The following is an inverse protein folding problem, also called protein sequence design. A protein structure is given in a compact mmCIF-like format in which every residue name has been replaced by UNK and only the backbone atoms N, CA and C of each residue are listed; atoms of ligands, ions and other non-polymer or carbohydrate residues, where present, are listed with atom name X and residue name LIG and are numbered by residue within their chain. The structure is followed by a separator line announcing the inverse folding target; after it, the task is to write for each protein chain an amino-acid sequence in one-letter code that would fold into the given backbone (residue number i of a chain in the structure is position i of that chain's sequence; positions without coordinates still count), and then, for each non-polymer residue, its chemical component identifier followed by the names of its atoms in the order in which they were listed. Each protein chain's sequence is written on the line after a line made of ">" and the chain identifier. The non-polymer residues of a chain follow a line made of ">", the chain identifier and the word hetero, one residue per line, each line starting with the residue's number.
data_IF_753660378611
#
_entry.id   IF_753660378611
#
_cell.length_a   1.000
_cell.length_b   1.000
_cell.length_c   1.000
_cell.angle_alpha   90.00
_cell.angle_beta   90.00
_cell.angle_gamma   90.00
#
_symmetry.space_group_name_H-M   'P 1'
#
loop_
_entity.id
_entity.type
_entity.pdbx_description
1 polymer ?
#
# COMPACT_ATOMS: atom_id res chain seq x y z
N UNK A 1 62.62 11.12 42.44
CA UNK A 1 61.49 11.40 42.81
C UNK A 1 60.77 11.50 41.72
N UNK A 2 60.17 9.94 41.49
CA UNK A 2 59.32 10.17 40.23
C UNK A 2 57.59 10.36 40.31
N UNK A 3 56.96 11.23 39.75
CA UNK A 3 55.95 11.81 39.92
C UNK A 3 54.87 11.04 38.26
N UNK A 4 53.73 10.27 39.48
CA UNK A 4 53.23 9.50 38.40
C UNK A 4 51.60 10.60 38.44
N UNK A 5 51.60 10.75 36.68
CA UNK A 5 49.91 11.44 36.32
C UNK A 5 49.33 10.26 35.87
N UNK A 6 48.53 10.30 37.00
CA UNK A 6 47.01 9.79 36.65
C UNK A 6 46.24 10.45 35.78
N UNK A 7 45.99 9.88 34.80
CA UNK A 7 45.17 10.56 33.03
C UNK A 7 43.63 9.63 34.00
N UNK A 8 42.87 10.88 34.07
CA UNK A 8 41.32 10.39 34.12
C UNK A 8 40.85 10.49 32.70
N UNK A 9 40.58 8.63 32.68
CA UNK A 9 39.86 8.39 31.25
C UNK A 9 37.92 8.82 31.82
N UNK A 10 37.67 10.26 30.82
CA UNK A 10 35.85 10.66 31.77
C UNK A 10 35.15 9.69 30.18
N UNK A 11 34.85 8.45 31.07
CA UNK A 11 33.71 7.55 30.38
C UNK A 11 32.45 8.59 29.95
N UNK A 12 32.69 8.89 28.58
CA UNK A 12 30.92 9.82 28.27
C UNK A 12 30.04 8.75 27.82
N UNK A 13 28.93 7.88 28.92
CA UNK A 13 28.03 7.63 28.69
C UNK A 13 27.31 7.87 27.87
N UNK A 14 27.02 7.39 26.50
CA UNK A 14 25.76 7.51 25.67
C UNK A 14 24.87 7.87 26.23
N UNK A 15 23.84 8.44 26.64
CA UNK A 15 23.08 8.54 26.94
C UNK A 15 21.71 8.30 26.04
N UNK A 16 21.70 6.74 26.13
CA UNK A 16 20.50 6.32 24.76
C UNK A 16 19.06 7.40 24.88
N UNK A 17 19.24 7.87 24.15
CA UNK A 17 17.32 8.64 24.76
C UNK A 17 16.10 7.32 24.76
N UNK A 18 14.92 7.58 25.53
CA UNK A 18 13.88 7.23 26.09
C UNK A 18 13.62 6.79 24.67
N UNK A 19 12.65 5.32 24.19
CA UNK A 19 12.46 5.29 23.12
C UNK A 19 10.83 6.16 23.27
N UNK A 20 10.30 6.34 21.89
CA UNK A 20 8.97 6.99 22.32
C UNK A 20 7.81 5.56 22.14
N UNK A 21 6.76 6.01 22.36
CA UNK A 21 5.74 5.02 22.39
C UNK A 21 5.73 4.80 21.45
N UNK A 22 5.23 5.09 19.98
CA UNK A 22 5.41 4.78 18.55
C UNK A 22 6.68 3.87 18.41
N UNK A 23 7.73 4.20 18.44
CA UNK A 23 8.61 2.99 18.85
C UNK A 23 8.45 1.64 19.25
N UNK A 24 7.62 1.75 20.66
CA UNK A 24 7.95 0.77 21.70
C UNK A 24 6.55 -0.08 20.38
N UNK A 25 5.29 0.66 20.14
CA UNK A 25 4.35 0.01 19.81
C UNK A 25 4.73 -0.87 18.64
N UNK A 26 5.60 -0.26 17.32
CA UNK A 26 6.10 -0.59 16.39
C UNK A 26 6.99 -2.01 16.38
N UNK A 27 8.01 -1.99 17.09
CA UNK A 27 8.55 -3.20 17.91
C UNK A 27 7.89 -4.27 18.49
N UNK A 28 6.39 -4.14 19.08
CA UNK A 28 6.10 -5.21 19.54
C UNK A 28 5.03 -5.81 18.62
N UNK A 29 4.83 -4.78 17.54
CA UNK A 29 4.27 -5.10 16.25
C UNK A 29 4.85 -5.90 15.19
N UNK A 30 6.24 -5.97 14.98
CA UNK A 30 7.52 -6.46 14.18
C UNK A 30 7.43 -7.70 14.48
N UNK A 31 7.27 -7.84 15.97
CA UNK A 31 7.65 -9.68 16.70
C UNK A 31 6.37 -10.54 16.34
N UNK A 32 5.11 -9.82 16.32
CA UNK A 32 4.01 -10.89 15.86
C UNK A 32 3.97 -10.95 14.41
N UNK A 33 4.68 -10.24 13.08
CA UNK A 33 4.67 -10.18 11.77
C UNK A 33 5.72 -10.98 11.41
N UNK A 34 5.52 -12.35 11.04
CA UNK A 34 6.49 -13.51 10.46
C UNK A 34 6.22 -14.18 8.98
N UNK A 35 7.24 -13.95 8.45
CA UNK A 35 7.28 -14.70 6.75
C UNK A 35 6.69 -15.79 7.20
N UNK A 36 5.97 -16.56 6.01
CA UNK A 36 5.33 -17.78 5.98
C UNK A 36 6.87 -18.46 5.70
N UNK A 37 6.80 -20.00 5.95
CA UNK A 37 7.93 -21.25 5.44
C UNK A 37 6.67 -21.81 4.94
N UNK A 38 8.10 -22.53 3.54
CA UNK A 38 7.67 -23.28 2.64
C UNK A 38 8.31 -25.01 2.94
N UNK A 39 7.70 -25.95 2.45
CA UNK A 39 8.86 -26.79 2.17
C UNK A 39 9.90 -27.11 1.43
N UNK A 40 11.23 -27.82 1.65
CA UNK A 40 12.24 -27.71 0.76
C UNK A 40 11.86 -28.86 -0.78
N UNK A 41 10.57 -28.46 -1.15
CA UNK A 41 10.66 -29.14 -2.02
C UNK A 41 9.97 -28.06 -3.66
N UNK A 42 10.73 -28.64 -4.66
CA UNK A 42 10.81 -27.79 -5.86
C UNK A 42 9.69 -28.22 -7.28
N UNK A 43 8.93 -27.34 -7.65
CA UNK A 43 8.30 -27.31 -8.51
C UNK A 43 8.49 -27.07 -9.91
N UNK A 44 9.33 -27.03 -10.30
CA UNK A 44 9.61 -26.05 -12.21
C UNK A 44 8.34 -26.22 -13.00
N UNK A 45 8.29 -25.14 -13.84
CA UNK A 45 6.88 -25.09 -14.29
C UNK A 45 7.48 -25.66 -15.89
N UNK A 46 8.31 -25.82 -16.28
CA UNK A 46 8.86 -26.43 -17.59
C UNK A 46 8.65 -28.16 -17.61
N UNK A 47 8.71 -28.44 -16.31
CA UNK A 47 8.27 -29.81 -16.15
C UNK A 47 7.05 -30.02 -16.37
N UNK A 48 6.25 -29.45 -16.00
CA UNK A 48 4.89 -29.46 -16.30
C UNK A 48 4.62 -28.76 -17.77
N UNK A 49 5.18 -28.78 -18.72
CA UNK A 49 4.98 -28.15 -20.19
C UNK A 49 5.13 -26.44 -19.83
N UNK A 50 5.65 -25.48 -19.06
CA UNK A 50 5.98 -24.60 -20.12
C UNK A 50 7.29 -24.56 -20.57
N UNK A 51 7.14 -23.46 -21.61
CA UNK A 51 7.94 -23.50 -22.54
C UNK A 51 8.49 -21.90 -22.79
N UNK A 52 9.38 -20.87 -23.41
CA UNK A 52 9.65 -19.51 -23.09
C UNK A 52 8.93 -19.36 -24.04
N UNK A 53 8.16 -18.13 -24.37
CA UNK A 53 7.75 -17.30 -25.41
C UNK A 53 6.76 -18.15 -26.14
N UNK A 54 5.90 -18.56 -24.81
CA UNK A 54 4.62 -19.24 -25.06
C UNK A 54 3.25 -18.99 -23.90
N UNK A 55 2.19 -19.68 -24.30
CA UNK A 55 1.57 -19.22 -23.06
C UNK A 55 1.65 -20.02 -22.09
N UNK A 56 1.84 -20.31 -20.68
CA UNK A 56 2.27 -21.15 -19.66
C UNK A 56 0.88 -21.21 -19.15
N UNK A 57 0.44 -19.97 -19.65
CA UNK A 57 -1.02 -20.67 -17.91
C UNK A 57 -1.52 -21.68 -17.40
N UNK A 58 -1.97 -22.95 -18.38
CA UNK A 58 -2.22 -24.26 -17.99
C UNK A 58 -0.64 -24.77 -17.11
N UNK A 59 0.33 -24.66 -17.41
CA UNK A 59 1.64 -25.05 -16.84
C UNK A 59 2.00 -24.66 -15.53
N UNK A 60 2.11 -23.30 -15.17
CA UNK A 60 1.63 -22.89 -14.06
C UNK A 60 0.59 -23.02 -12.89
N UNK A 61 -0.93 -23.51 -13.40
CA UNK A 61 -1.28 -23.74 -12.68
C UNK A 61 -1.26 -25.63 -12.29
N UNK A 62 -0.84 -26.08 -13.19
CA UNK A 62 -0.41 -28.03 -13.22
C UNK A 62 0.75 -27.86 -12.37
N UNK A 63 1.65 -26.95 -11.94
CA UNK A 63 2.84 -26.87 -10.74
C UNK A 63 2.53 -26.56 -9.96
N UNK A 64 1.46 -25.53 -9.71
CA UNK A 64 0.76 -25.32 -8.31
C UNK A 64 -0.04 -25.84 -7.55
N UNK A 65 -0.94 -26.73 -8.63
CA UNK A 65 -1.65 -28.16 -7.85
C UNK A 65 -0.78 -29.01 -7.62
N UNK A 66 0.35 -29.53 -8.13
CA UNK A 66 0.98 -30.11 -8.09
C UNK A 66 1.82 -30.14 -6.71
N UNK A 67 2.11 -28.80 -6.29
CA UNK A 67 2.79 -28.33 -5.38
C UNK A 67 2.13 -28.59 -3.62
N UNK A 68 0.74 -27.86 -4.08
CA UNK A 68 -0.44 -28.07 -3.65
C UNK A 68 -0.60 -29.25 -2.75
N UNK A 69 -0.96 -30.22 -3.93
CA UNK A 69 -1.29 -31.54 -3.60
C UNK A 69 -0.60 -32.54 -2.88
N UNK A 70 1.04 -32.34 -2.90
CA UNK A 70 2.46 -32.55 -1.99
C UNK A 70 2.79 -31.86 -0.52
N UNK A 71 1.06 -31.00 -0.30
CA UNK A 71 1.57 -30.37 0.68
C UNK A 71 2.27 -29.14 0.92
N UNK A 72 2.93 -28.69 0.03
CA UNK A 72 3.21 -27.08 -0.34
C UNK A 72 4.59 -27.64 -0.85
N UNK A 73 5.58 -26.10 -0.93
CA UNK A 73 6.73 -26.05 -1.22
C UNK A 73 7.00 -24.63 -2.54
N UNK A 74 7.97 -24.77 -3.50
CA UNK A 74 8.11 -23.82 -3.97
C UNK A 74 7.87 -24.24 -5.48
N UNK A 75 7.07 -23.34 -6.39
CA UNK A 75 6.85 -23.86 -8.05
C UNK A 75 7.89 -22.79 -8.54
N UNK A 76 8.54 -23.05 -9.37
CA UNK A 76 9.89 -22.39 -9.72
C UNK A 76 9.42 -22.21 -11.19
N UNK A 77 9.74 -20.34 -11.54
CA UNK A 77 10.04 -19.96 -13.18
C UNK A 77 11.06 -19.35 -13.23
N UNK A 78 11.82 -20.58 -14.12
CA UNK A 78 13.10 -20.46 -14.18
C UNK A 78 13.23 -18.99 -15.06
N UNK A 79 14.73 -18.84 -15.28
CA UNK A 79 15.32 -18.02 -16.34
C UNK A 79 14.44 -17.54 -18.03
N UNK A 80 13.79 -16.78 -18.36
CA UNK A 80 13.21 -16.72 -19.79
C UNK A 80 11.45 -16.12 -19.68
N UNK A 81 11.27 -15.89 -20.54
CA UNK A 81 10.00 -15.38 -20.79
C UNK A 81 8.81 -16.12 -20.88
N UNK A 82 7.66 -15.52 -19.97
CA UNK A 82 6.79 -16.84 -20.33
C UNK A 82 5.77 -15.98 -20.11
N UNK A 83 4.23 -15.91 -21.08
CA UNK A 83 2.63 -15.36 -21.15
C UNK A 83 2.08 -16.43 -20.02
N UNK A 84 1.35 -15.84 -19.45
CA UNK A 84 0.41 -16.60 -18.68
C UNK A 84 -1.15 -14.88 -18.49
N UNK A 85 -2.46 -15.96 -18.38
CA UNK A 85 -3.41 -15.59 -17.76
C UNK A 85 -3.31 -15.16 -16.18
N UNK A 86 -4.27 -15.24 -15.94
CA UNK A 86 -4.57 -15.26 -14.05
C UNK A 86 -3.55 -16.65 -13.75
N UNK A 87 -2.87 -16.23 -12.39
CA UNK A 87 -2.56 -17.06 -11.76
C UNK A 87 -3.03 -17.06 -10.11
N UNK A 88 -3.62 -18.50 -9.77
CA UNK A 88 -4.36 -18.48 -8.63
C UNK A 88 -3.44 -19.78 -7.41
N UNK A 89 -3.22 -18.81 -6.75
CA UNK A 89 -2.31 -19.31 -5.31
C UNK A 89 -2.62 -20.48 -4.56
N UNK A 90 -2.33 -21.74 -4.37
CA UNK A 90 -2.81 -21.66 -2.91
C UNK A 90 -2.23 -22.24 -1.99
N UNK A 91 -2.98 -22.71 -0.81
CA UNK A 91 -2.41 -22.92 0.49
C UNK A 91 -0.56 -23.61 0.78
N UNK A 92 0.27 -23.25 1.21
CA UNK A 92 2.08 -23.10 1.54
C UNK A 92 2.62 -23.45 -0.17
N UNK A 93 1.95 -22.55 -0.80
CA UNK A 93 3.14 -22.42 -2.27
C UNK A 93 3.58 -21.21 -2.35
N UNK A 94 4.77 -21.41 -2.80
CA UNK A 94 5.76 -20.50 -2.71
C UNK A 94 5.69 -20.10 -4.73
N UNK A 95 5.59 -19.01 -5.34
CA UNK A 95 5.46 -18.95 -6.53
C UNK A 95 6.67 -18.30 -6.43
N UNK A 96 8.20 -18.65 -6.82
CA UNK A 96 9.44 -18.22 -6.82
C UNK A 96 9.58 -18.11 -8.79
N UNK A 97 10.11 -16.85 -8.97
CA UNK A 97 10.16 -16.03 -9.96
C UNK A 97 11.91 -15.73 -9.98
N UNK A 98 12.29 -16.37 -10.91
CA UNK A 98 13.83 -16.68 -10.72
C UNK A 98 14.43 -15.68 -10.95
N UNK A 99 16.02 -14.27 -10.90
CA UNK A 99 16.41 -13.87 -11.82
C UNK A 99 16.68 -14.17 -13.12
N UNK A 100 16.35 -13.41 -14.13
CA UNK A 100 16.34 -13.31 -15.47
C UNK A 100 14.82 -14.16 -15.87
N UNK A 101 14.36 -14.34 -15.25
CA UNK A 101 12.73 -14.75 -15.37
C UNK A 101 11.40 -13.29 -15.60
N UNK A 102 10.51 -13.49 -16.75
CA UNK A 102 9.90 -12.40 -16.98
C UNK A 102 8.48 -13.51 -16.83
N UNK A 103 7.08 -13.23 -15.85
CA UNK A 103 5.85 -13.17 -16.20
C UNK A 103 5.05 -11.90 -17.07
N UNK A 104 4.82 -12.69 -18.08
CA UNK A 104 4.11 -11.25 -19.12
C UNK A 104 2.57 -11.74 -19.03
N UNK A 105 1.97 -11.13 -18.25
CA UNK A 105 0.61 -11.17 -17.91
C UNK A 105 -0.34 -10.41 -19.35
N UNK A 106 -1.51 -11.46 -20.09
CA UNK A 106 -2.03 -11.40 -21.16
C UNK A 106 -2.78 -10.33 -20.90
N UNK A 107 -3.01 -9.53 -21.86
CA UNK A 107 -4.05 -8.36 -21.73
C UNK A 107 -5.73 -8.81 -22.02
N UNK A 108 -5.47 -9.53 -22.64
CA UNK A 108 -6.65 -10.55 -22.81
C UNK A 108 -7.97 -11.13 -21.50
N UNK A 109 -9.03 -10.54 -21.45
CA UNK A 109 -10.19 -10.35 -20.45
C UNK A 109 -10.61 -11.79 -20.57
N UNK A 110 -10.92 -12.96 -21.28
CA UNK A 110 -10.89 -14.03 -21.94
C UNK A 110 -9.65 -15.24 -20.88
N UNK A 111 -8.87 -14.80 -20.64
CA UNK A 111 -7.94 -15.27 -19.05
C UNK A 111 -7.96 -15.19 -18.16
N UNK A 112 -8.70 -14.32 -17.50
CA UNK A 112 -9.07 -13.84 -16.20
C UNK A 112 -10.36 -14.28 -15.77
N UNK A 113 -11.01 -15.59 -15.49
CA UNK A 113 -12.13 -15.66 -14.73
C UNK A 113 -13.32 -14.67 -13.67
N UNK A 114 -14.20 -14.82 -13.96
CA UNK A 114 -14.73 -13.85 -12.76
C UNK A 114 -14.76 -14.72 -11.58
N UNK A 115 -14.08 -13.50 -10.48
CA UNK A 115 -14.04 -14.05 -9.11
C UNK A 115 -14.66 -13.21 -7.81
N UNK A 116 -14.57 -13.74 -6.98
CA UNK A 116 -15.01 -12.41 -5.65
C UNK A 116 -14.04 -11.92 -5.80
N UNK A 117 -14.21 -10.16 -5.59
CA UNK A 117 -12.83 -9.18 -5.44
C UNK A 117 -13.58 -7.98 -5.00
N UNK A 118 -12.51 -7.11 -4.86
CA UNK A 118 -12.87 -5.57 -4.47
C UNK A 118 -12.47 -4.60 -5.98
N UNK A 119 -13.08 -3.63 -6.37
CA UNK A 119 -12.71 -2.97 -6.82
C UNK A 119 -12.92 -1.12 -5.88
N UNK A 120 -11.47 -0.22 -6.08
CA UNK A 120 -12.02 0.26 -5.05
C UNK A 120 -12.36 0.36 -3.81
N UNK A 121 -12.47 -0.12 -2.82
CA UNK A 121 -12.97 -0.53 -1.32
C UNK A 121 -14.74 -1.29 -1.16
N UNK A 122 -14.99 -1.35 -2.53
CA UNK A 122 -16.70 -2.26 -2.93
C UNK A 122 -16.31 -3.93 -3.19
N UNK A 123 -16.96 -4.42 -2.80
CA UNK A 123 -17.29 -6.17 -3.09
C UNK A 123 -17.63 -6.50 -4.07
N UNK A 124 -17.07 -6.95 -5.14
CA UNK A 124 -17.93 -7.51 -6.00
C UNK A 124 -17.41 -8.76 -6.88
N UNK A 125 -18.06 -9.44 -7.99
CA UNK A 125 -17.44 -10.39 -9.07
C UNK A 125 -16.74 -9.39 -9.87
N UNK A 126 -15.91 -10.21 -10.76
CA UNK A 126 -14.88 -9.64 -11.46
C UNK A 126 -13.46 -9.99 -11.90
N UNK A 127 -13.56 -9.51 -12.84
CA UNK A 127 -11.83 -10.25 -13.57
C UNK A 127 -10.91 -10.93 -12.45
N UNK A 128 -10.95 -11.47 -12.55
CA UNK A 128 -9.63 -11.97 -11.60
C UNK A 128 -8.96 -11.21 -11.42
N UNK A 129 -8.11 -11.03 -10.36
CA UNK A 129 -6.26 -10.42 -10.48
C UNK A 129 -5.28 -11.16 -10.99
N UNK A 130 -4.24 -10.27 -11.65
CA UNK A 130 -3.38 -11.43 -12.18
C UNK A 130 -2.85 -12.30 -11.28
N UNK A 131 -2.37 -11.86 -10.48
CA UNK A 131 -2.10 -12.69 -9.09
C UNK A 131 -2.97 -13.13 -7.95
N UNK A 132 -3.82 -14.04 -7.58
CA UNK A 132 -4.88 -14.78 -7.19
C UNK A 132 -5.02 -15.69 -5.97
N UNK A 133 -5.68 -14.99 -4.59
CA UNK A 133 -5.77 -16.02 -3.73
C UNK A 133 -6.43 -15.62 -3.05
N UNK A 134 -7.88 -16.64 -2.55
CA UNK A 134 -9.18 -16.77 -1.69
C UNK A 134 -8.62 -17.82 -0.84
N UNK A 135 -8.99 -16.77 0.66
CA UNK A 135 -8.82 -17.38 1.74
C UNK A 135 -7.58 -18.77 2.32
N UNK A 136 -6.88 -18.54 1.57
CA UNK A 136 -5.38 -18.99 1.39
C UNK A 136 -4.80 -18.90 2.42
N UNK A 137 -3.38 -19.96 2.79
CA UNK A 137 -3.27 -19.97 4.14
C UNK A 137 -1.34 -20.11 3.79
N UNK A 138 -0.39 -19.61 4.16
CA UNK A 138 1.30 -19.82 3.69
C UNK A 138 1.25 -19.62 2.56
N UNK A 139 1.34 -18.40 1.97
CA UNK A 139 1.43 -18.22 0.50
C UNK A 139 2.85 -17.12 -0.15
N UNK A 140 3.00 -17.32 -0.79
CA UNK A 140 4.15 -16.08 -1.22
C UNK A 140 3.84 -16.18 -2.87
N UNK A 141 4.80 -14.93 -3.41
CA UNK A 141 5.56 -15.00 -4.91
C UNK A 141 6.92 -14.21 -3.88
N UNK A 142 7.73 -15.15 -4.93
CA UNK A 142 9.44 -14.35 -4.53
C UNK A 142 10.23 -14.69 -5.55
N UNK A 143 11.46 -13.85 -5.36
CA UNK A 143 12.59 -13.79 -6.04
C UNK A 143 13.22 -12.76 -7.02
N UNK A 144 14.02 -12.64 -7.85
CA UNK A 144 14.51 -11.48 -8.21
C UNK A 144 13.70 -11.31 -9.73
N UNK A 145 12.53 -12.03 -10.17
CA UNK A 145 12.35 -11.80 -11.41
C UNK A 145 11.44 -10.95 -11.37
N UNK A 146 10.63 -10.52 -13.58
CA UNK A 146 9.65 -9.49 -13.26
C UNK A 146 8.41 -10.15 -13.31
N UNK A 147 7.54 -9.03 -13.04
CA UNK A 147 5.97 -9.88 -13.10
C UNK A 147 5.89 -8.16 -13.56
N UNK A 148 5.29 -8.65 -14.91
CA UNK A 148 4.73 -7.20 -16.35
C UNK A 148 3.48 -7.39 -16.61
N UNK A 149 2.61 -6.42 -16.55
CA UNK A 149 1.13 -6.57 -16.72
C UNK A 149 0.80 -6.13 -18.04
N UNK A 150 1.86 -5.94 -18.31
CA UNK A 150 1.63 -5.18 -20.18
C UNK A 150 0.44 -4.16 -20.38
N UNK A 151 -0.14 -3.19 -19.30
CA UNK A 151 -0.82 -2.72 -19.44
C UNK A 151 -0.55 -1.28 -20.08
N UNK A 152 -0.97 -0.65 -20.98
CA UNK A 152 -1.16 0.29 -21.83
C UNK A 152 -2.18 0.90 -22.11
N UNK A 153 -2.63 2.48 -22.85
CA UNK A 153 -3.40 3.14 -23.09
C UNK A 153 -4.40 2.13 -24.20
N UNK A 154 -3.64 0.94 -25.40
CA UNK A 154 -4.21 0.24 -25.89
C UNK A 154 -5.13 -0.59 -24.98
N UNK A 155 -4.99 -0.79 -24.10
CA UNK A 155 -5.59 -2.41 -23.50
C UNK A 155 -6.32 -1.52 -21.78
N UNK A 156 -5.50 -1.95 -21.12
CA UNK A 156 -6.45 -1.43 -19.59
C UNK A 156 -6.48 -0.59 -19.08
N UNK A 157 -5.08 0.61 -19.31
CA UNK A 157 -5.35 1.76 -18.73
C UNK A 157 -6.51 2.43 -20.20
N UNK A 158 -6.68 2.80 -20.72
CA UNK A 158 -7.55 3.10 -22.00
C UNK A 158 -8.91 2.87 -21.39
N UNK A 159 -9.12 1.83 -20.26
CA UNK A 159 -10.35 1.89 -19.56
C UNK A 159 -10.83 2.72 -18.67
N UNK A 160 -9.93 3.57 -18.17
CA UNK A 160 -10.06 4.62 -17.13
C UNK A 160 -11.06 5.73 -17.62
N UNK A 161 -11.24 6.38 -18.81
CA UNK A 161 -11.50 7.51 -19.80
C UNK A 161 -11.64 7.01 -21.22
N UNK A 162 -12.06 5.99 -21.46
CA UNK A 162 -11.64 5.72 -23.15
C UNK A 162 -13.19 6.32 -24.01
N UNK A 163 -12.87 6.33 -24.71
CA UNK A 163 -14.93 6.90 -25.84
C UNK A 163 -15.43 5.19 -26.00
N UNK A 164 -14.93 4.52 -26.01
CA UNK A 164 -15.56 3.02 -26.19
C UNK A 164 -15.65 2.30 -24.92
N UNK A 165 -14.63 2.23 -24.28
CA UNK A 165 -14.15 1.27 -23.37
C UNK A 165 -14.26 2.31 -22.06
N UNK A 166 -15.04 2.45 -21.27
CA UNK A 166 -15.24 3.65 -20.25
C UNK A 166 -15.49 3.16 -18.98
N UNK A 167 -14.75 2.87 -17.62
CA UNK A 167 -14.94 2.56 -16.66
C UNK A 167 -15.49 3.21 -15.48
N UNK A 168 -16.05 4.48 -16.12
CA UNK A 168 -17.40 5.53 -15.15
C UNK A 168 -18.36 5.00 -15.33
N UNK A 169 -18.85 4.52 -15.94
CA UNK A 169 -20.35 3.70 -15.96
C UNK A 169 -20.40 2.52 -14.71
N UNK A 170 -19.55 2.01 -14.92
CA UNK A 170 -19.15 0.70 -13.98
C UNK A 170 -18.75 1.26 -12.75
N UNK A 171 -17.99 2.05 -12.17
CA UNK A 171 -17.76 2.36 -11.18
C UNK A 171 -19.06 3.29 -10.28
N UNK A 172 -19.43 4.39 -11.54
CA UNK A 172 -21.06 4.53 -10.44
C UNK A 172 -21.78 3.60 -9.98
N UNK A 173 -21.77 2.64 -11.11
CA UNK A 173 -23.12 1.26 -10.87
C UNK A 173 -22.46 0.28 -9.23
N UNK A 174 -21.26 0.24 -9.12
CA UNK A 174 -20.94 -0.39 -8.36
C UNK A 174 -21.04 0.29 -6.91
N UNK A 175 -20.64 1.63 -7.21
CA UNK A 175 -20.88 2.29 -5.83
C UNK A 175 -22.26 2.25 -5.26
N UNK A 176 -22.94 2.83 -6.29
CA UNK A 176 -24.58 2.19 -5.99
C UNK A 176 -25.12 1.17 -5.91
N UNK A 177 -24.69 0.17 -5.84
CA UNK A 177 -24.58 -1.54 -5.42
C UNK A 177 -24.44 -1.52 -4.13
N UNK A 178 -23.52 -1.20 -3.87
CA UNK A 178 -22.80 -1.31 -2.42
C UNK A 178 -23.73 -0.33 -1.31
N UNK A 179 -24.27 0.99 -1.91
CA UNK A 179 -25.02 1.78 -0.91
C UNK A 179 -26.58 1.05 -0.94
N UNK A 180 -26.84 0.37 -1.90
CA UNK A 180 -28.07 -0.39 -1.45
C UNK A 180 -28.04 -1.59 -1.06
N UNK A 181 -26.90 -2.14 -0.72
CA UNK A 181 -26.83 -3.77 -0.27
C UNK A 181 -27.49 -4.54 -1.36
N UNK A 182 -26.97 -4.25 -2.25
CA UNK A 182 -26.76 -5.42 -3.41
C UNK A 182 -26.14 -6.58 -3.23
N UNK A 183 -26.85 -7.83 -2.80
CA UNK A 183 -25.82 -8.93 -2.69
C UNK A 183 -24.47 -8.71 -3.67
N UNK A 184 -23.74 -9.23 -3.01
CA UNK A 184 -22.12 -9.23 -3.66
C UNK A 184 -22.02 -10.05 -5.00
N UNK A 185 -22.90 -11.29 -4.81
CA UNK A 185 -23.09 -12.35 -5.89
C UNK A 185 -23.77 -11.84 -7.48
N UNK A 186 -24.20 -10.46 -7.12
CA UNK A 186 -25.14 -9.52 -8.34
C UNK A 186 -24.38 -8.69 -8.56
N UNK A 187 -23.49 -8.36 -8.03
CA UNK A 187 -23.00 -7.04 -8.48
C UNK A 187 -21.42 -7.82 -9.44
N UNK A 188 -21.54 -7.89 -10.67
CA UNK A 188 -21.23 -8.69 -11.55
C UNK A 188 -20.60 -7.63 -12.86
N UNK A 189 -19.10 -7.50 -12.52
CA UNK A 189 -18.74 -6.68 -13.73
C UNK A 189 -17.25 -7.61 -14.38
N UNK A 190 -18.11 -8.35 -15.57
CA UNK A 190 -17.34 -9.16 -16.75
C UNK A 190 -17.50 -8.96 -18.06
N UNK A 191 -17.72 -9.11 -19.03
CA UNK A 191 -18.00 -9.22 -20.78
C UNK A 191 -18.75 -8.28 -20.60
N UNK A 192 -18.57 -6.51 -20.91
CA UNK A 192 -18.97 -5.70 -21.38
C UNK A 192 -18.43 -4.42 -20.47
N UNK A 193 -17.94 -5.07 -19.07
CA UNK A 193 -17.75 -4.32 -18.27
C UNK A 193 -16.07 -3.88 -18.00
N UNK A 194 -15.98 -2.68 -17.65
CA UNK A 194 -14.24 -1.90 -17.72
C UNK A 194 -13.69 -1.57 -16.41
N UNK A 195 -14.09 -2.69 -15.09
CA UNK A 195 -13.74 -2.32 -14.04
C UNK A 195 -12.33 -2.93 -14.24
N UNK A 196 -11.13 -2.85 -14.36
CA UNK A 196 -9.63 -2.98 -14.16
C UNK A 196 -9.17 -3.82 -12.76
N UNK A 197 -9.01 -5.24 -13.38
CA UNK A 197 -8.03 -5.98 -11.97
C UNK A 197 -6.72 -5.55 -12.08
N UNK A 198 -6.72 -6.05 -9.93
CA UNK A 198 -5.69 -5.68 -8.94
C UNK A 198 -4.49 -6.06 -10.07
N UNK A 199 -3.34 -6.22 -9.57
CA UNK A 199 -2.10 -7.12 -9.97
C UNK A 199 -1.95 -8.62 -9.24
N UNK A 200 -1.62 -8.25 -7.70
CA UNK A 200 -1.32 -8.82 -6.53
C UNK A 200 -2.44 -8.86 -5.48
N UNK A 201 -3.88 -9.65 -5.75
CA UNK A 201 -4.45 -9.37 -4.73
C UNK A 201 -4.68 -10.83 -3.92
N UNK A 202 -4.32 -10.78 -2.89
CA UNK A 202 -4.59 -12.37 -1.33
C UNK A 202 -6.21 -12.05 -0.79
N UNK A 203 -7.31 -11.92 -0.96
CA UNK A 203 -8.43 -11.68 -0.06
C UNK A 203 -8.47 -13.09 0.68
N UNK A 204 -9.05 -12.74 2.13
CA UNK A 204 -8.79 -13.49 3.35
C UNK A 204 -7.58 -14.25 3.23
N UNK A 205 -6.58 -13.74 3.36
CA UNK A 205 -5.18 -15.00 3.33
C UNK A 205 -4.54 -14.38 4.53
N UNK A 206 -4.03 -15.93 4.89
CA UNK A 206 -3.19 -16.08 6.08
C UNK A 206 -1.90 -15.82 6.26
N UNK A 207 -1.03 -15.30 6.46
CA UNK A 207 0.54 -15.53 6.67
C UNK A 207 0.70 -15.73 5.18
N UNK A 208 0.99 -14.18 4.55
CA UNK A 208 1.03 -13.93 2.69
C UNK A 208 2.55 -12.93 2.66
N UNK A 209 3.55 -13.39 1.90
CA UNK A 209 4.34 -12.54 1.24
C UNK A 209 4.79 -12.48 0.24
N UNK A 210 5.21 -10.96 -0.19
CA UNK A 210 5.76 -10.96 -1.52
C UNK A 210 7.45 -10.15 -1.52
N UNK A 211 8.13 -10.70 -2.07
CA UNK A 211 9.42 -10.39 -1.87
C UNK A 211 10.25 -10.33 -2.79
N UNK A 212 11.10 -9.56 -3.28
CA UNK A 212 12.35 -9.30 -4.49
C UNK A 212 12.05 -8.84 -5.80
N UNK A 213 11.00 -9.06 -6.29
CA UNK A 213 10.18 -9.03 -7.56
C UNK A 213 9.82 -7.62 -7.70
N UNK A 214 10.22 -7.49 -9.21
CA UNK A 214 10.05 -6.26 -9.77
C UNK A 214 8.66 -6.33 -10.33
N UNK A 215 7.68 -5.36 -10.41
CA UNK A 215 5.99 -5.44 -10.72
C UNK A 215 6.28 -4.05 -11.54
N UNK A 216 5.97 -4.20 -12.85
CA UNK A 216 5.63 -3.47 -13.78
C UNK A 216 4.28 -3.78 -14.93
N UNK A 217 4.17 -2.13 -15.12
CA UNK A 217 2.25 -1.69 -16.05
C UNK A 217 1.33 -2.81 -15.64
N UNK A 218 0.84 -2.74 -14.20
CA UNK A 218 -0.25 -2.83 -13.88
C UNK A 218 -2.01 -2.36 -14.52
N UNK A 219 -2.70 -3.21 -15.00
CA UNK A 219 -3.75 -2.86 -15.29
C UNK A 219 -4.46 -1.82 -14.08
N UNK A 220 -4.29 -2.33 -12.65
CA UNK A 220 -5.11 -1.27 -11.39
C UNK A 220 -3.85 -0.77 -10.51
N UNK A 221 -4.01 -1.18 -9.21
CA UNK A 221 -3.38 -1.50 -8.08
C UNK A 221 -2.48 -2.58 -8.09
N UNK A 222 -1.21 -2.69 -8.04
CA UNK A 222 -0.41 -3.47 -7.86
C UNK A 222 -0.21 -4.51 -6.73
N UNK A 223 0.18 -4.07 -5.22
CA UNK A 223 -0.40 -5.06 -4.09
C UNK A 223 -1.52 -4.70 -3.30
N UNK A 224 -2.73 -5.41 -3.55
CA UNK A 224 -3.61 -4.78 -2.98
C UNK A 224 -4.26 -6.48 -1.62
N UNK A 225 -3.34 -6.34 -0.52
CA UNK A 225 -3.97 -7.80 -0.14
C UNK A 225 -5.29 -7.20 0.88
N UNK A 226 -6.15 -8.20 0.93
CA UNK A 226 -7.56 -7.71 1.17
C UNK A 226 -8.29 -8.48 2.14
N UNK A 227 -8.28 -7.95 3.52
CA UNK A 227 -8.94 -8.96 4.79
C UNK A 227 -8.07 -9.81 4.94
N UNK A 228 -6.81 -9.31 4.65
CA UNK A 228 -5.38 -10.61 5.45
C UNK A 228 -4.97 -9.94 6.47
N UNK A 229 -4.11 -11.20 7.08
CA UNK A 229 -3.64 -11.23 8.54
C UNK A 229 -1.73 -11.89 8.41
N UNK A 230 -1.01 -10.74 8.64
CA UNK A 230 0.44 -11.31 8.92
C UNK A 230 1.12 -10.99 7.03
N UNK A 231 0.79 -9.82 6.40
CA UNK A 231 1.43 -9.84 5.47
C UNK A 231 2.85 -8.96 5.28
N UNK A 232 3.59 -9.51 5.01
CA UNK A 232 5.04 -9.30 4.32
C UNK A 232 5.34 -9.07 3.07
N UNK A 233 5.51 -7.54 2.63
CA UNK A 233 6.06 -6.51 1.86
C UNK A 233 7.43 -6.53 1.57
N UNK A 234 8.30 -7.16 0.98
CA UNK A 234 9.76 -6.77 0.90
C UNK A 234 10.61 -6.39 -0.09
N UNK A 235 11.53 -5.49 -0.22
CA UNK A 235 12.54 -5.74 -1.17
C UNK A 235 11.85 -5.72 -2.88
N UNK A 236 10.58 -5.28 -2.75
CA UNK A 236 9.74 -4.94 -3.99
C UNK A 236 10.19 -4.26 -4.47
N UNK A 237 10.25 -3.81 -6.02
CA UNK A 237 10.36 -2.78 -7.03
C UNK A 237 8.97 -2.58 -7.67
N UNK A 238 8.89 -1.14 -7.87
CA UNK A 238 7.82 -1.14 -8.01
C UNK A 238 8.22 -0.04 -9.40
N UNK A 239 7.81 -0.38 -11.03
CA UNK A 239 7.58 0.56 -11.24
C UNK A 239 7.01 1.08 -12.68
N UNK A 240 5.69 1.54 -12.35
CA UNK A 240 4.37 1.38 -12.90
C UNK A 240 3.21 2.97 -13.04
N UNK A 241 3.36 3.62 -14.13
CA UNK A 241 2.69 5.10 -13.84
C UNK A 241 1.64 5.08 -15.22
N UNK A 242 0.86 3.64 -14.92
CA UNK A 242 -0.43 3.64 -15.34
C UNK A 242 -1.73 4.93 -14.73
N UNK A 243 -3.07 5.09 -14.97
CA UNK A 243 -3.70 5.31 -13.88
C UNK A 243 -4.16 4.50 -12.63
N UNK A 244 -4.38 4.97 -11.59
CA UNK A 244 -4.30 4.25 -10.09
C UNK A 244 -3.62 3.25 -10.04
N UNK A 245 -2.26 2.95 -10.69
CA UNK A 245 -0.95 2.28 -10.44
C UNK A 245 -0.60 2.68 -9.00
N UNK A 246 -1.28 2.74 -8.07
CA UNK A 246 -0.96 2.43 -6.65
C UNK A 246 0.06 1.95 -6.29
N UNK A 247 0.94 1.28 -5.58
CA UNK A 247 2.27 0.12 -5.55
C UNK A 247 1.72 -0.71 -4.07
N UNK A 248 1.31 0.14 -3.15
CA UNK A 248 0.39 -1.02 -2.27
C UNK A 248 -0.50 -0.85 -1.04
N UNK A 249 -1.46 -0.94 -1.62
CA UNK A 249 -2.78 -1.01 -0.79
C UNK A 249 -3.35 -2.21 -0.04
N UNK A 250 -2.49 -2.12 1.48
CA UNK A 250 -3.20 -2.98 2.08
C UNK A 250 -4.78 -2.80 2.76
N UNK A 251 -5.85 -3.62 2.59
CA UNK A 251 -7.05 -2.85 2.79
C UNK A 251 -7.47 -3.88 4.28
N UNK A 252 -8.09 -3.35 4.97
CA UNK A 252 -8.80 -4.33 5.63
C UNK A 252 -7.78 -5.55 6.53
N UNK A 253 -6.80 -5.15 6.29
CA UNK A 253 -5.59 -6.18 6.90
C UNK A 253 -4.94 -5.75 8.65
N UNK A 254 -4.69 -6.77 8.83
CA UNK A 254 -4.13 -6.84 10.12
C UNK A 254 -2.40 -7.23 10.37
N UNK A 255 -1.52 -6.97 11.08
CA UNK A 255 -0.26 -7.24 11.14
C UNK A 255 0.53 -7.13 9.69
N UNK A 256 1.00 -6.03 8.79
CA UNK A 256 1.60 -5.64 7.65
C UNK A 256 2.65 -5.14 7.75
N UNK A 257 3.60 -5.91 7.29
CA UNK A 257 4.86 -5.13 6.91
C UNK A 257 5.10 -4.81 5.86
N UNK A 258 5.82 -4.06 5.38
CA UNK A 258 6.60 -3.00 4.16
C UNK A 258 7.83 -2.56 4.21
N UNK A 259 8.16 -3.57 3.77
CA UNK A 259 10.12 -3.23 4.18
C UNK A 259 10.87 -2.79 2.77
N UNK A 260 11.79 -1.86 2.85
CA UNK A 260 13.12 -2.06 1.92
C UNK A 260 12.82 -1.91 0.28
N UNK A 261 11.14 -1.43 0.12
CA UNK A 261 10.54 -1.64 -0.89
C UNK A 261 11.34 0.15 -1.86
N UNK A 262 11.35 -0.35 -3.63
CA UNK A 262 10.62 1.21 -3.91
C UNK A 262 10.16 1.57 -4.57
N UNK A 263 9.45 2.20 -4.52
CA UNK A 263 8.21 2.81 -5.35
C UNK A 263 8.12 4.03 -6.50
N UNK A 264 7.70 3.66 -7.59
CA UNK A 264 7.65 4.76 -8.55
C UNK A 264 6.83 4.66 -9.71
N UNK A 265 5.65 5.18 -8.61
CA UNK A 265 4.70 4.88 -9.23
C UNK A 265 3.51 5.84 -10.06
N UNK A 266 2.39 5.93 -10.85
CA UNK A 266 1.78 6.86 -11.38
C UNK A 266 0.33 7.32 -10.25
N UNK A 267 0.36 6.87 -9.34
CA UNK A 267 -0.54 7.07 -8.12
C UNK A 267 -0.20 6.86 -6.77
N UNK A 268 -0.54 6.65 -5.94
CA UNK A 268 -0.29 6.67 -4.22
C UNK A 268 0.95 5.53 -4.49
N UNK A 269 2.17 5.60 -3.49
CA UNK A 269 3.15 4.72 -3.68
C UNK A 269 2.30 3.83 -2.71
N UNK A 270 1.64 3.64 -1.45
CA UNK A 270 1.34 3.36 -0.33
C UNK A 270 -0.14 3.70 -0.14
N UNK A 271 -1.27 3.29 -0.49
CA UNK A 271 -2.25 3.82 0.11
C UNK A 271 -2.97 2.72 1.21
N UNK A 272 -2.74 3.34 2.27
CA UNK A 272 -3.40 1.96 3.40
C UNK A 272 -5.33 2.32 3.34
N UNK A 273 -6.25 1.05 3.17
CA UNK A 273 -7.17 1.49 2.80
C UNK A 273 -8.56 0.10 4.11
N UNK A 274 -9.57 0.69 4.23
CA UNK A 274 -10.37 -0.11 4.87
C UNK A 274 -11.86 -0.25 4.68
N UNK A 275 -11.97 -0.17 3.11
CA UNK A 275 -13.27 -0.16 2.50
C UNK A 275 -14.43 0.98 2.35
N UNK A 276 -14.77 1.06 0.92
CA UNK A 276 -15.42 2.34 0.56
C UNK A 276 -17.21 2.41 1.02
N UNK A 277 -17.57 3.51 1.54
CA UNK A 277 -18.80 3.60 2.43
C UNK A 277 -19.60 2.87 2.86
N UNK A 278 -20.59 2.70 2.42
CA UNK A 278 -22.39 1.49 3.76
C UNK A 278 -21.00 -0.05 2.79
N UNK A 279 -20.49 -0.43 1.99
CA UNK A 279 -20.04 -1.78 1.94
C UNK A 279 -18.78 -1.86 3.04
N UNK A 280 -17.88 -0.58 3.22
CA UNK A 280 -16.40 -0.75 3.90
C UNK A 280 -17.16 -0.59 5.77
N UNK A 281 -18.59 -0.32 6.13
CA UNK A 281 -18.85 -0.40 7.04
C UNK A 281 -19.96 -1.99 7.36
N UNK A 282 -20.44 -2.29 6.09
CA UNK A 282 -21.10 -3.62 5.90
C UNK A 282 -19.82 -4.71 6.36
N UNK A 283 -18.82 -4.56 5.92
CA UNK A 283 -17.52 -5.26 6.28
C UNK A 283 -16.87 -5.15 7.67
N UNK A 284 -17.14 -3.83 8.15
CA UNK A 284 -16.40 -3.04 9.20
C UNK A 284 -14.93 -3.96 10.00
N UNK A 285 -14.37 -3.72 8.92
CA UNK A 285 -12.94 -4.83 9.52
C UNK A 285 -11.63 -3.51 9.32
N UNK A 286 -11.36 -3.10 10.18
CA UNK A 286 -10.41 -2.11 10.16
C UNK A 286 -8.84 -2.53 9.49
N UNK A 287 -8.33 -1.49 8.89
CA UNK A 287 -6.84 -2.01 9.07
C UNK A 287 -6.45 -1.59 10.31
N UNK A 288 -5.05 -2.52 11.06
CA UNK A 288 -4.17 -2.36 12.47
C UNK A 288 -3.71 -2.81 12.23
N UNK A 289 -2.85 -2.31 12.36
CA UNK A 289 -1.15 -2.88 12.55
C UNK A 289 -0.36 -2.62 11.40
N UNK A 290 -0.01 -1.83 10.79
CA UNK A 290 0.79 -1.59 9.57
C UNK A 290 2.54 -0.78 9.97
N UNK A 291 3.41 -1.39 9.34
CA UNK A 291 4.76 -1.00 9.35
C UNK A 291 5.21 -0.78 7.94
N UNK A 292 5.89 0.39 7.73
CA UNK A 292 6.38 0.66 6.82
C UNK A 292 7.78 1.93 7.08
N UNK A 293 8.59 1.06 6.51
CA UNK A 293 10.23 1.00 6.87
C UNK A 293 11.08 1.12 5.72
N UNK A 294 12.24 1.84 5.71
CA UNK A 294 13.12 1.47 4.89
C UNK A 294 12.80 1.48 3.69
N UNK A 295 11.88 1.73 3.11
CA UNK A 295 11.28 2.10 1.93
C UNK A 295 11.80 3.61 0.98
N UNK A 296 11.94 3.08 -0.04
CA UNK A 296 11.99 5.03 -1.45
C UNK A 296 10.82 4.80 -1.66
N UNK A 297 10.55 6.13 -1.70
CA UNK A 297 9.18 6.62 -2.97
C UNK A 297 9.73 7.70 -3.45
N UNK A 298 9.33 7.45 -4.63
CA UNK A 298 9.82 8.17 -5.78
C UNK A 298 9.05 8.85 -6.46
N UNK A 299 8.10 8.65 -7.80
CA UNK A 299 6.86 9.75 -8.23
C UNK A 299 5.70 8.71 -7.37
N UNK A 300 4.48 9.51 -7.30
CA UNK A 300 3.55 9.08 -7.24
C UNK A 300 2.62 10.58 -6.02
N UNK A 301 1.52 10.59 -5.76
CA UNK A 301 0.42 11.17 -5.83
C UNK A 301 0.67 11.53 -3.69
N UNK A 302 1.15 10.04 -3.15
CA UNK A 302 1.67 10.06 -1.67
C UNK A 302 2.37 9.17 -1.57
N UNK A 303 3.64 9.68 -0.81
CA UNK A 303 4.31 8.51 -0.22
C UNK A 303 3.83 7.31 0.78
N UNK A 304 3.15 8.08 1.91
CA UNK A 304 2.26 7.31 2.68
C UNK A 304 1.00 7.68 2.33
N UNK A 305 -0.51 7.13 1.77
CA UNK A 305 -1.51 7.33 2.28
C UNK A 305 -2.20 7.01 3.03
N UNK A 306 -3.01 7.52 3.57
CA UNK A 306 -4.02 6.59 4.23
C UNK A 306 -5.69 6.94 3.88
N UNK A 307 -6.08 6.50 2.84
CA UNK A 307 -7.74 6.36 1.86
C UNK A 307 -7.24 6.60 0.86
N UNK A 308 -8.82 7.09 0.26
CA UNK A 308 -10.10 7.65 0.59
C UNK A 308 -10.92 6.47 1.21
N UNK A 309 -10.84 5.36 0.78
CA UNK A 309 -11.38 4.20 1.42
C UNK A 309 -11.10 3.68 2.83
N UNK A 310 -11.46 4.94 3.99
CA UNK A 310 -11.47 3.81 5.47
C UNK A 310 -12.88 3.80 6.27
N UNK A 311 -13.69 3.66 5.69
CA UNK A 311 -15.24 3.44 6.31
C UNK A 311 -15.11 2.21 7.67
N UNK A 312 -14.39 1.15 7.03
CA UNK A 312 -13.69 0.09 7.93
C UNK A 312 -12.61 0.63 9.58
N UNK A 313 -12.06 1.71 9.67
CA UNK A 313 -11.33 2.76 10.49
C UNK A 313 -9.89 2.18 9.96
N UNK A 314 -8.92 2.97 10.52
CA UNK A 314 -7.88 2.47 10.63
C UNK A 314 -6.74 2.69 11.39
N UNK A 315 -5.80 1.83 12.40
CA UNK A 315 -5.27 2.16 13.37
C UNK A 315 -3.90 1.32 13.44
N UNK A 316 -2.99 2.54 14.65
CA UNK A 316 -1.65 1.91 14.54
C UNK A 316 -0.76 1.86 13.01
N UNK A 317 -0.65 2.45 12.65
CA UNK A 317 0.15 2.83 11.34
C UNK A 317 1.48 3.75 11.88
N UNK A 318 2.64 2.79 11.07
CA UNK A 318 4.31 3.28 11.87
C UNK A 318 5.08 3.31 10.55
N UNK A 319 5.32 4.30 10.44
CA UNK A 319 6.15 4.57 8.93
C UNK A 319 7.35 5.43 9.28
N UNK A 320 8.49 4.70 9.61
CA UNK A 320 9.18 4.88 9.90
C UNK A 320 11.33 4.58 8.92
N UNK A 321 12.13 5.15 8.65
CA UNK A 321 13.04 5.64 8.39
C UNK A 321 13.23 5.11 6.56
N UNK A 322 12.16 6.22 6.23
CA UNK A 322 11.99 6.04 4.97
C UNK A 322 12.79 7.41 4.09
N UNK A 323 13.21 6.99 2.68
CA UNK A 323 13.27 8.13 2.19
C UNK A 323 12.40 8.53 1.16
N UNK A 324 12.16 9.95 0.62
CA UNK A 324 10.89 10.22 -0.30
C UNK A 324 11.56 11.36 -1.16
N UNK A 325 11.56 11.65 -2.35
CA UNK A 325 11.92 12.65 -3.26
C UNK A 325 11.93 12.54 -4.50
N UNK A 326 11.02 13.44 -4.91
CA UNK A 326 10.68 13.42 -6.56
C UNK A 326 10.06 14.76 -6.61
N UNK A 327 10.40 15.75 -7.12
CA UNK A 327 8.90 16.71 -7.74
C UNK A 327 7.59 16.34 -8.34
N UNK A 328 7.87 14.95 -8.96
CA UNK A 328 6.37 14.39 -8.97
C UNK A 328 5.78 13.27 -7.88
N UNK A 329 6.28 13.48 -6.98
CA UNK A 329 5.64 13.07 -5.92
C UNK A 329 4.67 14.26 -4.97
N UNK A 330 3.28 14.23 -5.00
CA UNK A 330 2.49 15.30 -4.52
C UNK A 330 2.92 15.28 -2.97
N UNK A 331 3.16 14.62 -1.85
CA UNK A 331 2.45 14.52 -0.66
C UNK A 331 3.63 13.06 0.17
N UNK A 332 4.18 13.86 1.25
CA UNK A 332 4.65 12.53 1.76
C UNK A 332 3.88 11.68 3.05
N UNK A 333 3.14 12.43 3.71
CA UNK A 333 2.41 11.64 4.30
C UNK A 333 0.86 12.26 4.29
N UNK A 334 -0.03 11.62 3.33
CA UNK A 334 -1.11 12.26 3.52
C UNK A 334 -2.54 10.95 3.84
N UNK A 335 -3.18 12.01 4.38
CA UNK A 335 -4.65 11.67 4.98
C UNK A 335 -5.80 11.80 4.29
N UNK A 336 -6.93 11.08 3.45
CA UNK A 336 -7.78 11.76 2.62
C UNK A 336 -9.00 11.07 3.12
N UNK A 337 -9.85 11.65 3.51
CA UNK A 337 -11.53 11.07 3.32
C UNK A 337 -12.58 12.42 3.43
N UNK A 338 -13.36 12.10 3.57
CA UNK A 338 -14.93 12.98 3.37
C UNK A 338 -15.97 12.61 4.14
N UNK A 339 -17.11 13.07 4.44
CA UNK A 339 -18.11 12.67 5.04
C UNK A 339 -18.81 11.41 4.53
N UNK A 340 -18.55 10.70 3.69
CA UNK A 340 -19.43 10.03 2.52
C UNK A 340 -18.56 8.63 3.23
N UNK A 341 -16.69 8.81 3.33
CA UNK A 341 -16.50 7.86 4.23
C UNK A 341 -16.60 7.76 5.51
N UNK A 342 -16.79 8.80 6.10
CA UNK A 342 -16.53 8.75 7.87
C UNK A 342 -15.62 7.82 8.06
N UNK A 343 -15.62 7.16 9.09
CA UNK A 343 -14.68 5.94 9.67
C UNK A 343 -13.51 6.64 10.83
N UNK A 344 -12.82 6.27 11.33
CA UNK A 344 -12.07 6.35 12.41
C UNK A 344 -10.49 5.89 12.01
N UNK A 345 -9.71 7.28 11.87
CA UNK A 345 -8.26 6.79 12.06
C UNK A 345 -7.40 7.61 13.03
N UNK A 346 -6.91 6.60 13.54
CA UNK A 346 -6.15 7.19 15.12
C UNK A 346 -4.67 6.04 15.41
N UNK A 347 -3.77 7.07 15.82
CA UNK A 347 -2.60 5.84 16.21
C UNK A 347 -1.15 6.08 14.70
N UNK A 348 -1.42 7.09 13.85
CA UNK A 348 -0.54 6.98 13.01
C UNK A 348 1.36 7.93 13.53
N UNK A 349 2.01 6.84 13.29
CA UNK A 349 3.48 7.77 13.78
C UNK A 349 4.67 7.97 12.60
N UNK A 350 4.68 9.07 11.87
CA UNK A 350 5.05 9.45 11.09
C UNK A 350 6.78 9.79 11.25
N UNK A 351 7.80 9.05 11.50
CA UNK A 351 8.88 9.27 12.52
C UNK A 351 9.97 9.08 11.12
N UNK A 352 11.93 9.60 11.65
CA UNK A 352 13.07 9.41 11.37
C UNK A 352 12.75 9.41 9.54
N UNK A 353 12.43 10.60 8.70
CA UNK A 353 11.72 10.58 7.93
C UNK A 353 12.54 11.68 6.93
N UNK A 354 13.38 11.38 5.90
CA UNK A 354 13.84 12.50 5.50
C UNK A 354 13.01 12.56 3.72
N UNK A 355 12.27 13.34 3.43
CA UNK A 355 12.10 14.32 2.18
C UNK A 355 12.77 15.80 1.77
N UNK A 356 13.42 14.74 0.61
CA UNK A 356 14.11 15.76 -0.61
C UNK A 356 13.41 16.47 -1.26
N UNK A 357 12.53 16.54 -1.98
CA UNK A 357 11.69 17.24 -2.82
C UNK A 357 10.06 16.92 -2.73
N UNK A 358 9.02 17.58 -2.04
CA UNK A 358 7.28 16.88 -2.84
C UNK A 358 6.66 17.55 -3.11
N UNK A 359 5.84 17.88 -4.43
CA UNK A 359 5.37 18.98 -5.24
C UNK A 359 4.37 19.94 -4.30
N UNK A 360 3.73 19.24 -3.09
CA UNK A 360 2.59 19.71 -2.67
C UNK A 360 2.94 19.69 -1.33
N UNK A 361 2.62 18.86 -0.31
CA UNK A 361 2.90 19.09 1.45
C UNK A 361 3.74 17.90 2.02
N UNK A 362 4.20 18.24 2.77
CA UNK A 362 4.79 17.24 3.76
C UNK A 362 3.70 16.28 4.52
N UNK A 363 2.94 17.50 5.27
CA UNK A 363 1.70 16.43 5.74
C UNK A 363 0.95 17.18 5.97
N UNK A 364 -0.16 16.27 4.55
CA UNK A 364 -1.63 16.62 4.28
C UNK A 364 -2.61 15.41 4.97
N UNK A 365 -3.39 16.42 5.46
CA UNK A 365 -4.99 15.86 6.05
C UNK A 365 -5.85 16.47 5.52
N UNK A 366 -6.50 16.15 4.63
CA UNK A 366 -7.58 16.81 4.15
C UNK A 366 -9.03 15.59 3.85
N UNK A 367 -10.28 16.66 4.72
CA UNK A 367 -11.35 16.16 4.47
C UNK A 367 -12.58 16.47 3.50
N UNK A 368 -11.89 17.06 2.87
CA UNK A 368 -12.48 17.79 1.56
C UNK A 368 -11.97 16.88 0.07
N UNK A 369 -11.41 15.88 0.71
CA UNK A 369 -11.50 15.05 -0.35
C UNK A 369 -12.78 14.02 -1.38
N UNK A 370 -12.58 14.31 -2.88
CA UNK A 370 -13.38 14.30 -3.74
C UNK A 370 -15.21 14.78 -3.62
N UNK A 371 -16.00 13.88 -2.65
CA UNK A 371 -17.49 14.68 -2.61
C UNK A 371 -17.44 15.53 -1.42
N UNK A 372 -16.26 15.52 -0.49
CA UNK A 372 -16.33 16.51 0.54
C UNK A 372 -17.32 16.30 1.63
N UNK A 373 -17.67 17.60 1.80
CA UNK A 373 -18.36 17.67 3.42
C UNK A 373 -20.14 17.19 3.52
N UNK A 374 -20.19 17.04 2.12
CA UNK A 374 -21.87 16.80 1.83
C UNK A 374 -22.53 14.94 2.08
N UNK A 375 -21.85 14.19 2.82
CA UNK A 375 -21.89 13.19 3.38
C UNK A 375 -22.74 13.25 4.83
N UNK A 376 -23.76 12.08 5.21
CA UNK A 376 -24.26 12.17 6.88
C UNK A 376 -22.79 11.36 7.80
N UNK A 377 -21.68 11.08 7.52
CA UNK A 377 -20.70 10.33 7.92
C UNK A 377 -19.48 11.09 8.49
N UNK A 378 -19.03 11.53 9.78
CA UNK A 378 -18.43 12.78 10.41
C UNK A 378 -16.66 11.78 9.93
N UNK A 379 -15.85 12.29 9.29
CA UNK A 379 -14.61 11.64 9.70
C UNK A 379 -13.86 12.11 10.80
N UNK A 380 -13.37 11.00 11.71
CA UNK A 380 -12.48 11.17 12.84
C UNK A 380 -10.80 10.98 12.31
N UNK A 381 -10.37 12.18 12.59
CA UNK A 381 -8.50 11.75 12.66
C UNK A 381 -8.21 11.97 14.04
N UNK A 382 -7.23 11.46 14.50
CA UNK A 382 -7.09 11.90 15.73
C UNK A 382 -5.32 11.12 16.42
N UNK A 383 -4.97 11.73 17.08
CA UNK A 383 -3.35 10.88 17.62
C UNK A 383 -2.51 11.01 16.57
N UNK A 384 -2.09 11.92 15.81
CA UNK A 384 -1.10 11.68 14.74
C UNK A 384 0.11 12.59 15.05
N UNK A 385 1.07 11.65 15.20
CA UNK A 385 2.42 12.10 15.64
C UNK A 385 3.55 12.33 14.79
N UNK A 386 4.64 12.89 14.44
CA UNK A 386 5.02 13.30 13.50
C UNK A 386 6.53 13.92 14.32
N UNK A 387 7.73 12.92 13.93
CA UNK A 387 8.65 13.06 14.56
C UNK A 387 10.27 12.77 13.98
N UNK A 388 11.17 13.99 14.26
CA UNK A 388 12.47 13.73 13.24
C UNK A 388 12.53 13.71 11.67
N UNK A 389 11.60 14.38 11.66
CA UNK A 389 11.28 14.83 9.90
C UNK A 389 12.19 15.96 9.13
N UNK A 390 12.90 15.64 8.21
CA UNK A 390 13.36 16.54 7.47
C UNK A 390 12.99 16.56 6.33
N UNK A 391 12.68 18.04 5.28
CA UNK A 391 11.92 18.04 4.21
C UNK A 391 13.52 19.16 3.57
N UNK A 392 13.23 19.13 2.06
CA UNK A 392 14.13 20.01 1.55
C UNK A 392 13.46 20.87 0.69
N UNK A 393 11.73 20.43 0.07
CA UNK A 393 11.35 21.81 -0.77
C UNK A 393 10.10 20.80 -0.39
N UNK A 394 9.31 21.85 -0.42
CA UNK A 394 7.38 21.65 -0.88
C UNK A 394 6.73 22.93 -0.82
N UNK A 395 5.48 22.73 -1.28
CA UNK A 395 4.86 24.05 -1.07
C UNK A 395 4.31 24.26 0.43
N UNK A 396 3.69 23.37 1.00
CA UNK A 396 3.19 23.52 2.37
C UNK A 396 3.85 22.64 3.17
N UNK A 397 4.49 22.64 4.46
CA UNK A 397 4.80 21.90 5.39
C UNK A 397 3.99 21.23 6.16
N UNK A 398 2.86 22.13 6.40
CA UNK A 398 1.82 21.51 6.72
C UNK A 398 0.09 22.27 6.13
N UNK A 399 -0.84 21.20 5.49
CA UNK A 399 -1.66 20.96 4.94
C UNK A 399 -2.45 20.57 5.75
N UNK A 400 -3.60 21.08 6.79
CA UNK A 400 -4.65 20.42 7.60
C UNK A 400 -5.91 21.01 7.77
N UNK A 401 -6.64 20.29 6.97
CA UNK A 401 -8.03 20.56 6.38
C UNK A 401 -9.21 19.93 7.02
N UNK A 402 -9.92 19.64 8.16
CA UNK A 402 -10.77 19.26 9.12
C UNK A 402 -12.60 20.11 8.38
N UNK A 403 -13.33 19.28 9.64
CA UNK A 403 -14.62 20.26 9.43
C UNK A 403 -14.87 20.79 10.56
N UNK A 404 -16.00 21.98 10.30
CA UNK A 404 -16.24 22.32 11.80
C UNK A 404 -17.04 22.00 12.68
N UNK A 405 -17.46 21.15 12.08
CA UNK A 405 -18.64 19.80 12.93
C UNK A 405 -18.07 18.58 13.17
N UNK A 406 -16.29 18.40 13.34
CA UNK A 406 -15.72 17.65 13.05
C UNK A 406 -14.04 17.70 13.10
N UNK A 407 -13.67 18.26 13.96
CA UNK A 407 -12.16 18.33 13.70
C UNK A 407 -10.69 17.81 13.64
N UNK A 408 -10.10 18.07 12.77
CA UNK A 408 -9.05 16.79 12.79
C UNK A 408 -8.10 17.46 14.72
N UNK A 409 -7.75 16.14 15.20
CA UNK A 409 -7.43 16.52 16.45
C UNK A 409 -6.16 15.80 16.99
N UNK A 410 -5.48 16.29 18.36
CA UNK A 410 -4.09 15.67 18.81
C UNK A 410 -3.06 15.33 17.89
N UNK A 411 -2.74 16.24 17.13
CA UNK A 411 -1.40 16.43 16.37
C UNK A 411 -0.59 16.97 17.08
N UNK A 412 0.99 16.13 16.87
CA UNK A 412 2.13 16.32 17.31
C UNK A 412 3.04 16.47 16.24
N UNK A 413 3.95 17.65 16.47
CA UNK A 413 4.75 17.27 15.69
C UNK A 413 5.89 17.89 16.61
N UNK A 414 6.99 17.33 16.06
CA UNK A 414 8.38 17.11 17.18
C UNK A 414 9.39 17.25 16.43
N UNK A 415 10.98 18.14 16.42
CA UNK A 415 12.22 17.83 15.67
C UNK A 415 12.11 17.91 14.54
N UNK A 416 11.08 18.60 13.96
CA UNK A 416 11.07 18.69 12.35
C UNK A 416 11.68 19.76 11.85
N UNK A 417 11.82 19.47 10.28
CA UNK A 417 12.94 20.66 9.98
C UNK A 417 12.42 20.69 8.50
N UNK A 418 11.49 21.95 8.04
CA UNK A 418 11.18 22.07 7.03
C UNK A 418 11.75 23.03 6.12
N UNK A 419 12.56 22.28 5.16
CA UNK A 419 12.91 24.14 4.20
C UNK A 419 12.23 24.46 2.46
N UNK A 420 13.39 25.43 2.86
CA UNK A 420 11.98 25.95 1.45
C UNK A 420 10.65 25.68 1.03
N UNK A 421 10.12 26.35 2.01
CA UNK A 421 8.58 26.09 2.14
C UNK A 421 7.92 27.13 1.26
N UNK A 422 7.16 26.80 0.08
CA UNK A 422 6.68 28.47 -0.57
C UNK A 422 5.88 28.71 0.15
N UNK A 423 4.93 28.22 0.78
CA UNK A 423 3.50 29.42 1.05
C UNK A 423 3.41 28.84 2.99
N UNK A 424 2.42 29.44 3.83
CA UNK A 424 2.08 29.38 4.45
C UNK A 424 1.42 28.09 4.79
N UNK A 425 1.92 27.74 5.98
CA UNK A 425 1.06 26.05 6.78
C UNK A 425 -1.01 26.40 6.34
N UNK A 426 -1.29 25.04 6.40
CA UNK A 426 -2.62 25.82 5.85
C UNK A 426 -3.54 24.54 7.33
N UNK A 427 -4.07 25.59 8.41
CA UNK A 427 -5.07 25.20 9.96
C UNK A 427 -6.16 25.14 10.12
N UNK A 428 -7.14 24.67 8.94
CA UNK A 428 -8.94 24.49 9.09
C UNK A 428 -9.04 23.33 9.69
N UNK A 429 -9.77 24.47 10.82
CA UNK A 429 -10.95 22.83 11.94
C UNK A 429 -10.06 21.96 12.70
N UNK A 430 -8.58 22.48 12.75
CA UNK A 430 -7.72 21.49 13.70
C UNK A 430 -7.56 21.91 15.04
N UNK A 431 -7.84 20.80 15.96
CA UNK A 431 -8.17 20.87 17.55
C UNK A 431 -6.33 20.68 18.12
N UNK A 432 -6.25 20.92 19.12
CA UNK A 432 -5.21 20.23 19.79
C UNK A 432 -3.47 20.10 19.37
N UNK A 433 -3.23 21.11 19.11
CA UNK A 433 -1.85 21.15 17.94
C UNK A 433 -0.53 21.01 19.39
N UNK A 434 0.46 20.09 19.30
CA UNK A 434 1.38 20.49 19.90
C UNK A 434 2.98 20.24 18.54
N UNK A 435 3.37 21.56 18.57
CA UNK A 435 4.91 22.22 18.23
C UNK A 435 5.97 21.75 19.12
N UNK A 436 6.81 21.25 19.03
CA UNK A 436 8.18 20.97 19.89
C UNK A 436 9.25 20.71 19.17
N UNK A 437 10.12 22.23 18.97
CA UNK A 437 11.36 21.93 18.30
C UNK A 437 11.79 22.31 16.66
N UNK A 438 10.19 22.47 16.06
CA UNK A 438 9.93 22.47 14.86
C UNK A 438 10.26 23.58 14.28
N UNK A 439 11.49 23.49 13.01
CA UNK A 439 11.85 24.76 12.45
C UNK A 439 10.87 25.02 10.51
N UNK A 440 10.81 25.94 10.41
CA UNK A 440 10.02 25.84 8.84
C UNK A 440 10.89 27.11 8.49
N UNK A 441 11.89 27.34 7.09
CA UNK A 441 12.53 28.60 6.47
C UNK A 441 13.83 28.63 7.64
N UNK A 442 14.13 27.77 8.59
CA UNK A 442 15.03 28.83 9.60
C UNK A 442 14.60 29.30 10.52
N UNK A 443 12.88 29.22 10.70
CA UNK A 443 12.31 29.92 12.24
C UNK A 443 11.29 28.86 12.77
N UNK A 444 11.41 28.97 14.10
CA UNK A 444 10.55 28.25 14.80
C UNK A 444 9.17 28.41 14.02
N UNK A 445 8.45 27.32 14.18
CA UNK A 445 7.56 27.11 13.94
C UNK A 445 6.23 27.53 14.96
N UNK A 446 5.19 28.27 14.80
CA UNK A 446 4.11 28.47 15.25
C UNK A 446 2.49 28.73 14.70
N UNK A 447 1.86 28.03 15.55
CA UNK A 447 0.21 28.00 15.17
C UNK A 447 0.00 29.20 14.80
#
# INVERSE_FOLDING_TARGET
>A
MFVGGMAAASGLRKVRAAESDGQTRMKALLKRIQPPKFPNRTFDITKHGAAAGQDCTKAIAAAIDACAKAGGGTVLVPAGSYETGAIHLKSRVNLHVAEGATLLFSTGTKQYPIVYTRFEGTECMNYSPLIYAWEQTDIAVTGAGTLDGQASQENWWGWKRGTRMNAEPDRKAIVEMGEKDVPVKDRIFGEGHYLRPNFFQPYRCTNVMIEGVTIKRSPMWEINPVLCKNVTVRNVKIDSHGPNNDGCDPESCTDTLIEGCVFNTGDDCIAIKSGRNRDGRRVNVPTDGVVVRNCQMKDGHGGVSIGSEVSGGIRNIFVDNNRMDSSHLDRALRIKTNSHRGGVIENIYFANTTVGEVAQAVIDIDFFYEEGEGGPFKPVVRNVVVENVTSQKSKYALYLRGYANAPISGVEITNCKFANVAQPDVWEHVDDVKLTNDIRNGEPMKR
#
